data_IF_682245221013
#
_entry.id   IF_682245221013
#
_cell.length_a   1.000
_cell.length_b   1.000
_cell.length_c   1.000
_cell.angle_alpha   90.00
_cell.angle_beta   90.00
_cell.angle_gamma   90.00
#
_symmetry.space_group_name_H-M   'P 1'
#
loop_
_entity.id
_entity.type
_entity.pdbx_description
1 polymer ?
#
# COMPACT_ATOMS: atom_id res chain seq x y z
N UNK A 1 -10.19 12.13 31.23
CA UNK A 1 -8.55 11.42 30.18
C UNK A 1 -7.72 12.29 29.65
N UNK A 2 -7.05 13.93 29.45
CA UNK A 2 -6.54 14.16 29.02
C UNK A 2 -5.22 15.12 29.47
N UNK A 3 -5.25 14.64 30.84
CA UNK A 3 -3.94 15.60 31.91
C UNK A 3 -2.90 14.58 32.08
N UNK A 4 -2.78 12.94 31.68
CA UNK A 4 -1.49 12.46 32.05
C UNK A 4 -0.76 12.14 30.79
N UNK A 5 -0.94 12.46 29.56
CA UNK A 5 -0.35 12.08 28.18
C UNK A 5 0.39 13.48 27.73
N UNK A 6 1.40 13.65 27.91
CA UNK A 6 2.13 15.38 27.18
C UNK A 6 2.02 15.65 26.15
N UNK A 7 2.86 15.91 25.26
CA UNK A 7 2.60 16.30 24.14
C UNK A 7 3.45 15.12 23.38
N UNK A 8 3.46 13.84 23.67
CA UNK A 8 4.01 12.90 23.20
C UNK A 8 3.55 12.05 22.13
N UNK A 9 2.12 12.02 22.85
CA UNK A 9 1.18 11.37 21.31
C UNK A 9 0.83 11.66 20.23
N UNK A 10 1.18 13.42 19.72
CA UNK A 10 0.82 13.66 18.80
C UNK A 10 2.30 13.21 17.70
N UNK A 11 3.47 12.92 18.59
CA UNK A 11 4.35 12.40 17.78
C UNK A 11 4.93 11.08 17.36
N UNK A 12 4.01 10.23 18.01
CA UNK A 12 3.69 8.87 18.02
C UNK A 12 2.69 8.14 16.42
N UNK A 13 2.39 9.15 16.17
CA UNK A 13 1.74 8.82 14.57
C UNK A 13 3.13 9.20 13.65
N UNK A 14 3.71 10.02 13.60
CA UNK A 14 4.83 10.49 12.77
C UNK A 14 5.65 9.05 12.12
N UNK A 15 6.38 8.04 13.17
CA UNK A 15 6.92 7.11 13.02
C UNK A 15 5.90 6.46 11.92
N UNK A 16 5.24 5.86 12.09
CA UNK A 16 4.02 4.79 11.33
C UNK A 16 3.53 5.75 9.39
N UNK A 17 3.74 7.05 9.74
CA UNK A 17 3.95 8.32 8.78
C UNK A 17 4.85 7.71 7.75
N UNK A 18 6.04 8.18 8.67
CA UNK A 18 7.19 8.20 7.40
C UNK A 18 7.23 7.29 7.32
N UNK A 19 7.11 5.97 7.54
CA UNK A 19 7.62 4.62 6.86
C UNK A 19 6.10 3.50 5.81
N UNK A 20 5.18 4.71 5.89
CA UNK A 20 4.15 4.67 5.31
C UNK A 20 4.60 5.21 3.47
N UNK A 21 5.01 6.34 3.84
CA UNK A 21 5.62 6.99 3.10
C UNK A 21 7.13 6.89 2.19
N UNK A 22 7.53 5.80 2.92
CA UNK A 22 8.82 4.93 1.97
C UNK A 22 8.47 4.04 1.21
N UNK A 23 7.45 3.51 1.41
CA UNK A 23 6.80 2.60 0.20
C UNK A 23 6.92 2.85 -1.44
N UNK A 24 6.16 4.37 -1.77
CA UNK A 24 5.95 5.06 -2.47
C UNK A 24 7.12 5.58 -3.31
N UNK A 25 7.56 5.90 -2.22
CA UNK A 25 9.12 6.67 -2.51
C UNK A 25 9.92 5.23 -3.03
N UNK A 26 10.16 4.69 -2.28
CA UNK A 26 10.81 3.10 -3.22
C UNK A 26 10.20 2.88 -4.44
N UNK A 27 9.20 2.56 -4.70
CA UNK A 27 8.12 2.24 -6.24
C UNK A 27 8.55 3.38 -6.91
N UNK A 28 8.29 4.66 -6.74
CA UNK A 28 8.95 5.28 -7.93
C UNK A 28 10.62 5.23 -8.26
N UNK A 29 11.25 5.67 -6.79
CA UNK A 29 12.43 5.59 -7.45
C UNK A 29 13.38 4.56 -8.45
N UNK A 30 12.49 2.74 -7.98
CA UNK A 30 12.75 2.20 -8.65
C UNK A 30 12.38 2.25 -10.29
N UNK A 31 11.00 2.50 -10.12
CA UNK A 31 10.50 2.79 -11.19
C UNK A 31 11.16 3.91 -12.34
N UNK A 32 11.79 5.17 -11.98
CA UNK A 32 12.48 6.30 -12.64
C UNK A 32 13.52 5.51 -13.01
N UNK A 33 14.23 4.89 -12.22
CA UNK A 33 15.41 4.42 -12.79
C UNK A 33 15.63 3.01 -14.00
N UNK A 34 14.99 2.12 -13.78
CA UNK A 34 14.05 1.14 -14.51
C UNK A 34 13.75 1.74 -16.31
N UNK A 35 12.42 2.87 -16.22
CA UNK A 35 12.74 3.49 -16.87
C UNK A 35 13.28 4.41 -17.54
N UNK A 36 14.28 5.13 -16.68
CA UNK A 36 15.65 6.06 -17.50
C UNK A 36 16.60 4.93 -18.13
N UNK A 37 16.71 3.37 -18.04
CA UNK A 37 17.50 2.76 -18.22
C UNK A 37 16.74 2.17 -19.56
N UNK A 38 15.70 1.92 -19.52
CA UNK A 38 14.93 1.05 -21.28
C UNK A 38 14.61 2.39 -22.01
N UNK A 39 14.30 3.64 -21.67
CA UNK A 39 13.97 4.46 -22.43
C UNK A 39 14.91 5.14 -23.20
N UNK A 40 16.59 5.02 -23.08
CA UNK A 40 17.76 5.31 -23.72
C UNK A 40 18.14 4.41 -24.28
N UNK A 41 16.88 3.47 -25.30
CA UNK A 41 17.28 1.67 -25.72
C UNK A 41 16.27 1.65 -26.57
N UNK A 42 15.16 2.32 -26.24
CA UNK A 42 13.55 2.30 -27.11
C UNK A 42 12.61 3.32 -26.55
N UNK A 43 12.31 3.90 -27.66
CA UNK A 43 10.53 4.27 -26.89
C UNK A 43 9.96 3.48 -25.69
N UNK A 44 9.17 3.94 -25.07
CA UNK A 44 8.29 3.11 -24.10
C UNK A 44 6.57 2.97 -24.59
N UNK A 45 5.75 1.89 -24.43
CA UNK A 45 4.60 1.85 -24.97
C UNK A 45 4.08 1.85 -23.68
N UNK A 46 2.71 2.10 -23.93
CA UNK A 46 1.58 1.88 -22.50
C UNK A 46 1.59 0.36 -22.03
N UNK A 47 2.43 -0.31 -22.82
CA UNK A 47 2.22 -2.00 -22.00
C UNK A 47 3.73 -2.09 -21.12
N UNK A 48 5.35 -1.21 -22.12
CA UNK A 48 6.34 -1.10 -20.80
C UNK A 48 5.80 0.14 -19.90
N UNK A 49 5.22 0.98 -19.81
CA UNK A 49 5.05 1.79 -18.35
C UNK A 49 4.10 0.57 -17.09
N UNK A 50 3.13 0.23 -17.76
CA UNK A 50 3.28 -1.09 -16.88
C UNK A 50 3.67 -2.26 -15.96
N UNK A 51 4.63 -2.67 -17.68
CA UNK A 51 5.55 -3.36 -16.85
C UNK A 51 6.09 -3.59 -15.62
N UNK A 52 7.03 -1.93 -16.34
CA UNK A 52 7.85 -1.05 -15.16
C UNK A 52 7.32 -0.57 -14.07
N UNK A 53 5.92 -0.68 -13.75
CA UNK A 53 5.31 -0.14 -12.88
C UNK A 53 4.71 -1.33 -12.08
N UNK A 54 4.20 -2.50 -12.60
CA UNK A 54 4.57 -3.62 -11.64
C UNK A 54 5.73 -4.17 -11.44
N UNK A 55 6.87 -4.50 -12.08
CA UNK A 55 8.46 -4.95 -11.31
C UNK A 55 8.72 -3.80 -10.39
N UNK A 56 8.35 -2.30 -10.15
CA UNK A 56 8.63 -1.48 -9.29
C UNK A 56 8.00 -1.90 -8.06
N UNK A 57 6.66 -1.98 -8.14
CA UNK A 57 5.70 -2.03 -7.22
C UNK A 57 6.52 -3.86 -6.35
N UNK A 58 6.93 -4.73 -7.36
CA UNK A 58 6.99 -5.93 -7.04
C UNK A 58 8.68 -5.71 -5.53
N UNK A 59 9.44 -4.83 -6.51
CA UNK A 59 10.70 -4.73 -5.63
C UNK A 59 10.68 -3.49 -4.22
N UNK A 60 9.99 -2.72 -4.26
CA UNK A 60 9.62 -2.00 -3.06
C UNK A 60 8.44 -2.91 -2.03
N UNK A 61 7.65 -3.77 -2.76
CA UNK A 61 7.17 -4.41 -1.74
C UNK A 61 8.20 -5.39 -1.60
N UNK A 62 9.17 -5.92 -1.71
CA UNK A 62 9.76 -6.94 -1.74
C UNK A 62 11.24 -6.36 -0.29
N UNK A 63 11.32 -5.23 -0.47
CA UNK A 63 12.15 -4.62 0.49
C UNK A 63 11.21 -4.02 2.12
N UNK A 64 10.17 -3.26 1.53
CA UNK A 64 8.80 -3.57 2.38
C UNK A 64 8.58 -4.05 3.38
N UNK A 65 8.25 -5.65 2.18
CA UNK A 65 7.52 -6.65 3.55
C UNK A 65 7.71 -7.00 4.56
N UNK A 66 9.10 -7.12 4.80
CA UNK A 66 9.41 -7.34 6.43
C UNK A 66 9.44 -6.75 7.13
N UNK A 67 9.29 -5.60 7.47
CA UNK A 67 8.69 -4.44 7.66
C UNK A 67 7.36 -4.44 8.17
N UNK A 68 6.47 -4.59 7.41
CA UNK A 68 5.22 -5.03 7.63
C UNK A 68 4.29 -5.65 8.15
N UNK A 69 5.41 -7.06 8.00
CA UNK A 69 5.08 -8.32 8.94
C UNK A 69 5.42 -8.37 10.73
N UNK A 70 6.79 -7.92 10.63
CA UNK A 70 7.02 -7.39 11.99
C UNK A 70 6.30 -6.77 12.73
N UNK A 71 5.56 -5.13 11.74
CA UNK A 71 5.06 -4.29 12.37
C UNK A 71 3.68 -5.04 12.77
N UNK A 72 3.11 -5.56 11.99
CA UNK A 72 1.75 -6.26 11.86
C UNK A 72 1.55 -7.66 13.41
N UNK A 73 2.74 -8.20 13.35
CA UNK A 73 2.72 -9.07 14.71
C UNK A 73 3.06 -8.20 16.14
N UNK A 74 3.90 -7.04 16.23
CA UNK A 74 3.81 -6.62 17.50
C UNK A 74 2.74 -5.91 17.48
N UNK A 75 1.73 -5.54 16.59
CA UNK A 75 0.44 -4.82 16.86
C UNK A 75 -0.41 -5.89 17.29
N UNK A 76 0.00 -7.11 16.83
CA UNK A 76 -0.96 -8.36 17.42
C UNK A 76 -1.10 -9.23 18.86
N UNK A 77 0.46 -9.12 18.59
CA UNK A 77 0.67 -9.35 20.65
C UNK A 77 1.00 -8.62 21.58
N UNK A 78 0.51 -7.41 21.39
CA UNK A 78 0.61 -7.23 23.41
C UNK A 78 -0.75 -7.93 24.04
N UNK A 79 0.36 -9.20 23.89
CA UNK A 79 -0.39 -9.95 25.47
C UNK A 79 0.67 -9.34 26.63
N UNK A 80 0.08 -10.10 27.29
CA UNK A 80 0.58 -9.42 28.78
C UNK A 80 1.84 -10.03 29.54
N UNK A 81 2.26 -10.95 28.70
CA UNK A 81 3.55 -11.76 28.81
C UNK A 81 4.90 -10.84 28.76
N UNK A 82 5.76 -10.24 28.97
CA UNK A 82 6.45 -9.69 29.04
C UNK A 82 7.98 -10.36 27.96
N UNK A 83 7.52 -11.33 28.07
CA UNK A 83 8.90 -12.60 27.36
C UNK A 83 8.39 -12.57 25.97
N UNK A 84 7.12 -12.31 25.45
CA UNK A 84 6.61 -12.50 23.98
C UNK A 84 6.25 -11.17 23.63
N UNK A 85 6.70 -10.09 23.70
CA UNK A 85 6.70 -8.87 23.60
C UNK A 85 8.00 -8.36 22.63
N UNK A 86 7.71 -8.09 21.40
CA UNK A 86 9.28 -7.77 20.70
C UNK A 86 9.44 -6.74 20.63
N UNK A 87 10.45 -6.24 21.56
CA UNK A 87 11.08 -4.64 21.70
C UNK A 87 11.51 -3.76 20.50
N UNK A 88 11.82 -4.37 19.41
CA UNK A 88 12.38 -4.06 18.22
C UNK A 88 11.74 -4.58 17.41
N UNK A 89 11.92 -4.42 16.12
CA UNK A 89 11.17 -4.68 14.76
C UNK A 89 12.44 -5.68 14.10
N UNK A 90 14.02 -5.28 14.55
CA UNK A 90 14.87 -6.13 14.04
C UNK A 90 14.87 -7.46 15.09
N UNK A 91 14.32 -7.43 16.69
CA UNK A 91 14.17 -8.36 16.94
C UNK A 91 13.08 -9.26 16.72
N UNK A 92 11.95 -8.48 16.24
CA UNK A 92 10.72 -9.43 15.96
C UNK A 92 11.45 -10.32 14.01
N UNK A 93 12.20 -9.90 13.42
CA UNK A 93 12.91 -10.21 12.00
C UNK A 93 13.84 -11.83 12.75
N UNK A 94 13.84 -11.52 13.71
CA UNK A 94 15.13 -12.60 14.06
C UNK A 94 14.65 -13.77 14.56
N UNK A 95 13.33 -13.14 15.50
CA UNK A 95 12.23 -14.05 16.15
C UNK A 95 12.15 -15.00 15.13
N UNK A 96 11.25 -14.87 14.45
CA UNK A 96 10.20 -14.72 12.84
C UNK A 96 11.25 -16.26 12.41
N UNK A 97 12.14 -15.42 11.77
CA UNK A 97 13.20 -16.26 11.03
C UNK A 97 13.84 -17.77 11.75
N UNK A 98 14.12 -17.24 13.11
CA UNK A 98 14.58 -18.59 14.11
C UNK A 98 13.27 -19.34 14.24
N UNK A 99 12.13 -19.29 13.92
CA UNK A 99 10.60 -20.09 14.23
C UNK A 99 10.44 -20.69 13.60
N UNK A 100 10.07 -19.49 12.54
CA UNK A 100 9.42 -20.10 10.79
C UNK A 100 9.71 -20.10 9.72
N UNK A 101 11.17 -19.89 10.02
CA UNK A 101 12.15 -19.65 8.78
C UNK A 101 11.57 -18.28 7.48
N UNK A 102 12.38 -18.43 6.64
CA UNK A 102 12.12 -17.50 5.20
C UNK A 102 10.90 -17.29 5.26
N UNK A 103 9.99 -18.29 5.30
CA UNK A 103 8.55 -18.87 4.78
C UNK A 103 7.57 -17.79 5.23
N UNK A 104 7.92 -18.22 6.75
CA UNK A 104 7.12 -17.36 7.64
C UNK A 104 7.43 -15.66 7.60
N UNK A 105 8.00 -15.41 7.06
CA UNK A 105 7.88 -13.63 6.70
C UNK A 105 6.84 -13.52 5.41
N UNK A 106 6.26 -14.65 4.42
CA UNK A 106 5.28 -14.48 3.44
C UNK A 106 4.38 -15.34 3.44
N UNK A 107 4.25 -15.78 4.83
CA UNK A 107 2.90 -16.48 5.43
C UNK A 107 1.66 -15.57 5.63
N UNK A 108 0.37 -15.83 4.68
CA UNK A 108 -0.58 -15.11 4.10
C UNK A 108 -0.39 -13.96 3.00
N UNK A 109 0.30 -14.13 2.14
CA UNK A 109 0.80 -13.38 0.86
C UNK A 109 -0.74 -13.45 -0.10
N UNK A 110 -0.64 -14.64 -0.20
CA UNK A 110 -2.00 -15.27 -0.86
C UNK A 110 -3.33 -14.69 -0.90
N UNK A 111 -4.06 -14.37 1.02
CA UNK A 111 -4.44 -13.36 1.32
C UNK A 111 -5.13 -12.22 1.10
N UNK A 112 -3.28 -11.75 1.49
CA UNK A 112 -3.25 -10.44 0.59
C UNK A 112 -3.54 -10.03 -0.93
N UNK A 113 -2.89 -11.00 -1.32
CA UNK A 113 -3.22 -10.52 -2.96
C UNK A 113 -4.73 -10.64 -3.40
N UNK A 114 -5.42 -11.92 -2.86
CA UNK A 114 -6.90 -12.00 -2.67
C UNK A 114 -7.56 -10.59 -2.56
N UNK A 115 -7.13 -10.16 -1.18
CA UNK A 115 -7.64 -9.13 -0.66
C UNK A 115 -7.68 -7.59 -1.59
N UNK A 116 -6.32 -7.54 -2.40
CA UNK A 116 -5.71 -6.69 -3.24
C UNK A 116 -6.60 -6.55 -4.90
N UNK A 117 -7.00 -7.89 -5.06
CA UNK A 117 -7.52 -8.04 -5.95
C UNK A 117 -8.99 -7.67 -5.62
N UNK A 118 -9.81 -8.22 -5.06
CA UNK A 118 -11.23 -7.67 -4.41
C UNK A 118 -11.82 -6.13 -3.96
N UNK A 119 -10.43 -5.31 -3.80
CA UNK A 119 -10.42 -4.36 -3.16
C UNK A 119 -10.55 -3.32 -4.79
N UNK A 120 -9.89 -3.49 -5.12
CA UNK A 120 -9.42 -3.03 -6.78
C UNK A 120 -10.65 -3.46 -7.33
N UNK A 121 -11.14 -4.34 -7.59
CA UNK A 121 -12.44 -4.77 -8.55
C UNK A 121 -13.66 -3.77 -7.77
N UNK A 122 -14.33 -4.17 -6.54
CA UNK A 122 -14.61 -2.82 -6.08
C UNK A 122 -14.56 -1.54 -6.25
N UNK A 123 -13.62 -0.66 -6.59
CA UNK A 123 -13.04 0.61 -6.42
C UNK A 123 -13.77 1.10 -7.81
N UNK A 124 -13.43 -0.12 -8.76
CA UNK A 124 -13.67 0.02 -9.98
C UNK A 124 -15.02 0.27 -10.80
N UNK A 125 -15.46 -0.67 -10.01
CA UNK A 125 -16.70 -1.00 -10.35
C UNK A 125 -17.56 0.46 -9.53
N UNK A 126 -17.32 0.82 -8.37
CA UNK A 126 -17.63 2.05 -7.52
C UNK A 126 -17.78 2.94 -8.60
N UNK A 127 -16.48 3.04 -9.54
CA UNK A 127 -15.91 4.26 -9.92
C UNK A 127 -16.97 4.06 -11.21
N UNK A 128 -17.06 3.26 -12.11
CA UNK A 128 -17.70 2.98 -13.28
C UNK A 128 -19.10 3.34 -13.05
N UNK A 129 -19.78 2.80 -11.62
CA UNK A 129 -20.78 3.51 -11.99
C UNK A 129 -21.12 4.35 -10.97
N UNK A 130 -20.63 5.37 -10.39
CA UNK A 130 -20.38 6.44 -10.10
C UNK A 130 -20.43 7.61 -11.58
N UNK A 131 -19.24 7.12 -12.28
CA UNK A 131 -19.27 8.11 -13.58
C UNK A 131 -20.61 7.85 -14.23
N UNK A 132 -21.39 7.03 -14.73
CA UNK A 132 -22.36 6.44 -15.43
C UNK A 132 -23.84 7.02 -14.85
N UNK A 133 -23.94 7.32 -13.26
CA UNK A 133 -24.92 8.13 -12.33
C UNK A 133 -24.25 9.92 -12.58
N UNK A 134 -23.66 10.28 -12.44
CA UNK A 134 -23.35 11.26 -13.10
C UNK A 134 -23.63 12.08 -14.64
N UNK A 135 -22.96 10.98 -15.28
CA UNK A 135 -23.56 11.77 -16.22
C UNK A 135 -24.95 11.29 -17.01
N UNK A 136 -25.48 10.19 -16.83
CA UNK A 136 -27.02 10.66 -16.75
C UNK A 136 -27.24 11.62 -15.98
N UNK A 137 -26.96 12.12 -14.82
CA UNK A 137 -27.65 13.48 -13.95
C UNK A 137 -27.95 14.78 -14.88
N UNK A 138 -26.68 14.69 -15.13
CA UNK A 138 -25.64 15.82 -16.47
C UNK A 138 -26.70 15.89 -17.41
N UNK A 139 -26.38 14.67 -18.14
CA UNK A 139 -27.91 14.79 -19.19
C UNK A 139 -29.39 15.00 -19.01
N UNK A 140 -29.38 14.94 -17.96
CA UNK A 140 -30.72 14.99 -17.23
C UNK A 140 -31.25 16.13 -16.93
N UNK A 141 -30.20 16.84 -16.48
CA UNK A 141 -30.01 18.36 -16.38
C UNK A 141 -30.29 19.64 -17.56
N UNK A 142 -29.02 18.90 -18.37
CA UNK A 142 -28.53 19.41 -19.40
C UNK A 142 -29.45 19.62 -20.64
N UNK A 143 -30.46 18.32 -21.22
CA UNK A 143 -31.24 18.20 -21.97
C UNK A 143 -32.53 19.19 -21.89
N UNK A 144 -32.57 19.62 -20.71
CA UNK A 144 -34.08 20.55 -20.53
C UNK A 144 -33.45 22.28 -21.39
N UNK A 145 -32.28 22.14 -21.97
CA UNK A 145 -31.79 23.70 -22.08
C UNK A 145 -32.27 24.01 -23.68
N UNK A 146 -32.26 22.80 -24.30
CA UNK A 146 -32.21 23.03 -25.73
C UNK A 146 -33.27 22.45 -27.21
N UNK A 147 -34.51 22.65 -26.29
CA UNK A 147 -35.84 22.75 -27.37
C UNK A 147 -36.57 23.56 -26.60
N UNK A 148 -36.13 24.60 -27.02
CA UNK A 148 -37.52 25.92 -27.55
C UNK A 148 -37.02 27.03 -28.80
N UNK A 149 -36.57 26.52 -29.51
CA UNK A 149 -36.75 27.76 -30.61
C UNK A 149 -37.44 27.38 -31.67
#
# INVERSE_FOLDING_TARGET
>A
MYKERGLAPFFQGIMPALILVANPIIQYTVFEKLKNRIAKTRNLTGFDFFLLGAVSKLAATSITYPYIVVKSRMQLKQSDDAKERYSSIMDGFRKIIKYEGAAGLYKGISSKIVQSILTASFLFMAQASLVQYVARLLTALGVRAQKRI
#
